data_IF_283773368940
#
_entry.id   IF_283773368940
#
_cell.length_a   1.000
_cell.length_b   1.000
_cell.length_c   1.000
_cell.angle_alpha   90.00
_cell.angle_beta   90.00
_cell.angle_gamma   90.00
#
_symmetry.space_group_name_H-M   'P 1'
#
loop_
_entity.id
_entity.type
_entity.pdbx_description
1 polymer ?
#
# COMPACT_ATOMS: atom_id res chain seq x y z
N UNK A 1 -10.72 -17.38 -28.54
CA UNK A 1 -9.38 -17.19 -28.00
C UNK A 1 -9.89 -17.51 -26.15
N UNK A 2 -9.36 -18.03 -25.64
CA UNK A 2 -9.82 -18.46 -24.30
C UNK A 2 -9.56 -17.88 -23.01
N UNK A 3 -8.48 -17.25 -23.37
CA UNK A 3 -8.10 -15.84 -22.14
C UNK A 3 -9.21 -14.69 -22.59
N UNK A 4 -9.41 -14.63 -23.57
CA UNK A 4 -10.94 -13.26 -23.85
C UNK A 4 -11.86 -13.83 -23.21
N UNK A 5 -12.41 -14.61 -23.15
CA UNK A 5 -13.40 -15.67 -22.64
C UNK A 5 -13.43 -15.53 -21.10
N UNK A 6 -12.39 -15.24 -20.02
CA UNK A 6 -12.00 -14.90 -18.86
C UNK A 6 -13.08 -13.45 -18.72
N UNK A 7 -12.98 -12.72 -19.50
CA UNK A 7 -13.35 -11.35 -19.02
C UNK A 7 -14.82 -10.73 -19.74
N UNK A 8 -15.17 -11.79 -20.78
CA UNK A 8 -16.21 -11.87 -22.03
C UNK A 8 -17.26 -11.98 -20.60
N UNK A 9 -16.79 -13.68 -19.70
CA UNK A 9 -18.12 -14.21 -18.70
C UNK A 9 -17.76 -13.57 -16.97
N UNK A 10 -16.94 -12.45 -16.68
CA UNK A 10 -16.85 -12.31 -15.38
C UNK A 10 -18.04 -12.17 -14.62
N UNK A 11 -19.09 -11.57 -15.43
CA UNK A 11 -20.14 -11.12 -14.62
C UNK A 11 -21.25 -12.47 -14.35
N UNK A 12 -20.67 -13.20 -15.43
CA UNK A 12 -21.64 -14.63 -15.23
C UNK A 12 -20.93 -15.21 -13.84
N UNK A 13 -19.01 -15.43 -13.73
CA UNK A 13 -18.62 -16.08 -12.86
C UNK A 13 -18.27 -15.19 -11.47
N UNK A 14 -18.06 -14.22 -11.31
CA UNK A 14 -17.73 -13.31 -10.20
C UNK A 14 -19.07 -12.23 -9.98
N UNK A 15 -19.98 -13.06 -9.86
CA UNK A 15 -21.28 -11.52 -9.32
C UNK A 15 -20.76 -11.80 -7.60
N UNK A 16 -21.32 -10.12 -7.57
CA UNK A 16 -21.02 -9.64 -6.04
C UNK A 16 -22.67 -10.05 -5.18
N UNK A 17 -22.48 -11.08 -4.33
CA UNK A 17 -24.08 -11.31 -3.46
C UNK A 17 -23.46 -10.21 -2.47
N UNK A 18 -24.19 -10.26 -1.81
CA UNK A 18 -24.48 -9.64 -0.41
C UNK A 18 -24.02 -10.48 0.71
N UNK A 19 -22.55 -10.21 1.15
CA UNK A 19 -21.98 -11.24 2.07
C UNK A 19 -21.27 -10.80 3.01
N UNK A 20 -20.79 -11.83 4.34
CA UNK A 20 -19.72 -11.22 5.12
C UNK A 20 -18.42 -12.38 5.07
N UNK A 21 -17.14 -11.99 5.12
CA UNK A 21 -16.04 -12.58 4.62
C UNK A 21 -15.26 -12.63 6.11
N UNK A 22 -14.62 -13.66 6.65
CA UNK A 22 -13.49 -13.33 7.43
C UNK A 22 -12.20 -13.58 6.98
N UNK A 23 -11.84 -12.62 6.66
CA UNK A 23 -10.40 -12.40 6.31
C UNK A 23 -9.30 -11.82 7.23
N UNK A 24 -8.23 -12.83 6.66
CA UNK A 24 -6.76 -12.49 7.52
C UNK A 24 -5.58 -11.64 6.18
N UNK A 25 -5.34 -10.47 6.59
CA UNK A 25 -4.18 -9.99 5.66
C UNK A 25 -3.02 -10.00 6.67
N UNK A 26 -2.09 -10.31 5.89
CA UNK A 26 -0.50 -9.66 6.40
C UNK A 26 0.04 -8.74 5.40
N UNK A 27 0.73 -7.89 5.93
CA UNK A 27 1.68 -6.62 5.16
C UNK A 27 2.83 -6.74 5.89
N UNK A 28 3.90 -7.02 4.90
CA UNK A 28 5.54 -6.64 5.54
C UNK A 28 5.89 -5.43 4.59
N UNK A 29 6.51 -4.56 4.80
CA UNK A 29 7.05 -3.88 4.15
C UNK A 29 8.68 -3.89 5.13
N UNK A 30 9.54 -3.70 3.60
CA UNK A 30 10.88 -3.38 4.17
C UNK A 30 11.56 -2.01 3.33
N UNK A 31 12.33 -1.20 3.94
CA UNK A 31 12.85 -0.37 3.21
C UNK A 31 13.96 0.16 3.19
N UNK A 32 14.56 0.63 2.41
CA UNK A 32 16.48 0.72 2.79
C UNK A 32 16.86 2.17 2.03
N UNK A 33 17.02 3.10 3.36
CA UNK A 33 17.69 4.61 2.65
C UNK A 33 19.00 4.09 1.79
N UNK A 34 19.67 4.20 0.61
CA UNK A 34 20.41 3.62 -0.68
C UNK A 34 21.24 4.88 -0.65
N UNK A 35 20.68 6.03 -0.60
CA UNK A 35 21.53 7.43 -0.05
C UNK A 35 20.80 8.61 0.60
N UNK A 36 21.11 9.38 1.10
CA UNK A 36 20.64 10.39 2.11
C UNK A 36 21.66 11.52 1.93
N UNK A 37 21.69 12.51 1.55
CA UNK A 37 22.05 13.82 1.73
C UNK A 37 21.95 15.06 2.02
N UNK A 38 22.41 15.86 3.19
CA UNK A 38 21.11 17.27 3.56
C UNK A 38 22.19 18.02 3.09
N UNK A 39 22.33 19.05 2.30
CA UNK A 39 22.62 19.69 2.29
C UNK A 39 22.28 21.19 2.85
N UNK A 40 23.28 22.56 3.38
CA UNK A 40 22.51 23.17 3.94
C UNK A 40 22.45 24.52 3.30
N UNK A 41 22.03 24.85 2.43
CA UNK A 41 21.50 25.95 1.54
C UNK A 41 21.71 27.34 2.16
N UNK A 42 20.66 27.74 3.00
CA UNK A 42 20.19 28.93 3.55
C UNK A 42 19.36 28.81 4.21
N UNK A 43 19.58 29.62 5.75
CA UNK A 43 18.58 29.64 6.67
C UNK A 43 19.30 31.23 7.86
N UNK A 44 17.60 31.94 7.91
CA UNK A 44 17.80 32.39 8.59
C UNK A 44 16.88 32.17 10.05
N UNK A 45 17.40 31.09 10.47
CA UNK A 45 16.73 30.94 11.74
C UNK A 45 17.45 29.68 12.13
N UNK A 46 18.12 30.06 13.86
CA UNK A 46 19.45 29.59 14.53
C UNK A 46 19.07 28.30 14.95
N UNK A 47 17.85 28.03 15.29
CA UNK A 47 17.18 26.81 15.54
C UNK A 47 17.23 25.63 15.08
N UNK A 48 17.70 25.90 13.78
CA UNK A 48 18.05 24.74 12.69
C UNK A 48 19.77 24.90 12.29
N UNK A 49 20.49 23.85 12.27
CA UNK A 49 21.89 24.23 12.48
C UNK A 49 22.30 22.89 11.09
N UNK A 50 23.43 23.15 10.54
CA UNK A 50 24.03 22.02 10.24
C UNK A 50 24.26 20.85 10.80
N UNK A 51 25.07 20.72 11.78
CA UNK A 51 25.22 19.85 12.81
C UNK A 51 23.97 18.91 13.24
N UNK A 52 22.72 19.63 13.13
CA UNK A 52 21.33 18.96 13.17
C UNK A 52 21.01 18.29 12.07
N UNK A 53 21.62 18.71 10.60
CA UNK A 53 21.37 18.13 9.40
C UNK A 53 22.34 16.77 9.48
N UNK A 54 23.57 16.76 9.98
CA UNK A 54 24.28 15.59 9.81
C UNK A 54 24.08 14.88 10.80
N UNK A 55 23.03 14.97 11.65
CA UNK A 55 22.62 13.91 13.14
C UNK A 55 21.65 13.14 12.51
N UNK A 56 20.61 14.04 11.44
CA UNK A 56 19.77 13.39 10.63
C UNK A 56 20.61 12.17 9.85
N UNK A 57 21.29 12.76 8.87
CA UNK A 57 21.90 11.92 8.01
C UNK A 57 22.30 10.81 8.45
N UNK A 58 22.99 10.64 9.69
CA UNK A 58 23.93 9.76 10.96
C UNK A 58 22.67 8.71 11.34
N UNK A 59 22.19 9.51 11.65
CA UNK A 59 20.97 8.42 12.75
C UNK A 59 19.71 7.82 12.17
N UNK A 60 19.36 8.33 10.86
CA UNK A 60 18.45 8.07 10.24
C UNK A 60 18.47 6.07 9.89
N UNK A 61 17.46 5.46 10.12
CA UNK A 61 17.34 4.38 10.13
C UNK A 61 18.00 4.10 9.08
N UNK A 62 18.64 3.08 8.02
CA UNK A 62 19.55 2.56 6.96
C UNK A 62 18.07 1.64 6.76
N UNK A 63 18.25 0.73 7.33
CA UNK A 63 17.05 -0.47 7.09
C UNK A 63 15.64 -0.47 8.11
N UNK A 64 14.62 0.26 7.21
CA UNK A 64 13.17 -0.12 8.64
C UNK A 64 12.36 -1.09 8.16
N UNK A 65 11.59 -1.67 8.84
CA UNK A 65 10.72 -2.80 8.57
C UNK A 65 9.61 -2.75 9.58
N UNK A 66 8.27 -2.93 8.83
CA UNK A 66 7.48 -2.96 9.27
C UNK A 66 6.48 -4.03 8.98
N UNK A 67 5.55 -3.95 10.02
CA UNK A 67 4.36 -5.65 9.54
C UNK A 67 3.10 -5.04 10.25
N UNK A 68 2.18 -5.40 9.71
CA UNK A 68 0.73 -5.53 10.10
C UNK A 68 -0.36 -7.04 9.39
N UNK A 69 -0.99 -7.37 10.86
CA UNK A 69 -1.60 -8.48 10.76
C UNK A 69 -2.86 -8.33 10.74
N UNK A 70 -4.02 -8.47 10.53
CA UNK A 70 -5.28 -7.87 10.56
C UNK A 70 -6.39 -9.34 10.37
N UNK A 71 -6.60 -9.83 11.28
CA UNK A 71 -8.34 -10.61 11.41
C UNK A 71 -9.38 -10.23 11.37
N UNK A 72 -10.59 -10.25 10.52
CA UNK A 72 -11.28 -8.48 10.53
C UNK A 72 -12.56 -9.87 10.12
N UNK A 73 -13.74 -9.65 9.64
CA UNK A 73 -14.95 -9.81 9.49
C UNK A 73 -15.44 -8.97 8.82
N UNK A 74 -15.25 -8.68 7.29
CA UNK A 74 -15.76 -7.70 7.03
C UNK A 74 -17.22 -8.03 5.78
N UNK A 75 -18.42 -7.25 6.04
CA UNK A 75 -19.16 -7.10 5.19
C UNK A 75 -19.65 -6.48 4.19
N UNK A 76 -20.01 -7.48 2.62
CA UNK A 76 -19.57 -6.62 1.77
C UNK A 76 -21.02 -6.49 0.63
N UNK A 77 -21.51 -5.43 0.16
CA UNK A 77 -22.67 -5.40 -0.63
C UNK A 77 -22.18 -4.53 -1.57
N UNK A 78 -22.64 -4.66 -3.06
CA UNK A 78 -22.13 -4.21 -4.15
C UNK A 78 -20.73 -3.93 -3.85
N UNK A 79 -20.67 -2.31 -4.11
CA UNK A 79 -19.20 -1.80 -3.53
C UNK A 79 -19.15 -0.93 -2.39
N UNK A 80 -19.92 -1.22 -1.67
CA UNK A 80 -20.01 -0.57 -0.46
C UNK A 80 -19.20 -2.10 0.80
N UNK A 81 -18.30 -1.64 1.51
CA UNK A 81 -18.18 -2.26 2.53
C UNK A 81 -18.02 -1.98 4.19
N UNK A 82 -18.36 -2.52 5.05
CA UNK A 82 -18.16 -2.34 6.62
C UNK A 82 -17.42 -3.76 7.09
N UNK A 83 -16.51 -2.91 7.87
CA UNK A 83 -15.59 -3.37 8.58
C UNK A 83 -15.48 -3.63 10.36
N UNK A 84 -15.35 -4.95 10.53
CA UNK A 84 -15.55 -5.42 12.11
C UNK A 84 -13.89 -6.59 12.61
N UNK A 85 -13.43 -5.37 12.63
CA UNK A 85 -12.24 -5.96 13.42
C UNK A 85 -11.68 -6.82 14.07
N UNK A 86 -11.42 -8.21 14.23
CA UNK A 86 -11.03 -9.40 15.09
C UNK A 86 -10.33 -9.09 16.38
N UNK A 87 -9.23 -8.95 15.25
CA UNK A 87 -7.46 -8.41 15.79
C UNK A 87 -6.61 -8.09 15.12
N UNK A 88 -6.01 -7.17 15.55
CA UNK A 88 -4.88 -6.00 14.54
C UNK A 88 -3.61 -6.06 15.22
N UNK A 89 -2.46 -6.63 14.56
CA UNK A 89 -0.98 -6.53 15.32
C UNK A 89 -0.02 -5.82 14.50
N UNK A 90 0.80 -5.04 14.75
CA UNK A 90 1.65 -4.10 14.52
C UNK A 90 2.51 -4.20 14.79
N UNK A 91 4.17 -4.23 14.37
CA UNK A 91 5.21 -4.27 14.53
C UNK A 91 5.40 -2.80 15.08
N UNK A 92 5.91 -2.73 16.64
CA UNK A 92 6.03 -1.54 17.17
C UNK A 92 7.45 -0.74 16.49
N UNK A 93 7.18 0.41 16.35
CA UNK A 93 8.67 1.06 15.76
C UNK A 93 9.28 1.36 16.79
N UNK A 94 10.79 1.25 16.49
CA UNK A 94 11.83 1.74 17.10
C UNK A 94 12.00 3.44 17.16
N UNK A 95 11.90 3.94 18.59
CA UNK A 95 12.22 5.29 18.17
C UNK A 95 13.38 5.56 18.78
N UNK A 96 14.17 6.64 17.66
CA UNK A 96 15.33 7.01 18.14
C UNK A 96 15.26 8.50 18.31
N UNK A 97 15.24 9.13 20.13
CA UNK A 97 15.30 9.94 20.61
C UNK A 97 16.21 11.61 20.26
N UNK A 98 17.38 11.05 19.64
CA UNK A 98 17.92 12.16 18.68
C UNK A 98 16.98 12.46 17.62
N UNK A 99 15.99 11.70 16.73
CA UNK A 99 15.84 12.13 15.49
C UNK A 99 14.02 12.92 15.78
N UNK A 100 13.76 12.38 17.41
CA UNK A 100 12.54 12.48 17.82
C UNK A 100 12.85 14.19 18.46
N UNK A 101 13.55 14.29 19.02
CA UNK A 101 14.11 16.18 19.78
C UNK A 101 14.03 16.66 18.45
N UNK A 102 14.93 16.25 17.60
CA UNK A 102 14.73 17.25 16.37
C UNK A 102 13.35 17.68 15.48
N UNK A 103 12.69 16.63 15.39
CA UNK A 103 11.65 16.83 15.37
C UNK A 103 11.01 17.55 16.02
N UNK A 104 10.74 17.71 17.48
CA UNK A 104 9.77 18.11 18.31
C UNK A 104 10.42 19.63 18.39
N UNK A 105 11.57 20.02 17.73
CA UNK A 105 12.14 21.40 17.84
C UNK A 105 11.81 21.44 16.31
N UNK A 106 11.74 21.26 15.42
CA UNK A 106 11.15 21.45 14.02
C UNK A 106 9.63 21.72 13.89
N UNK A 107 8.54 20.67 14.98
CA UNK A 107 7.61 21.58 15.23
C UNK A 107 7.01 22.64 15.75
N UNK A 108 8.04 22.61 16.95
CA UNK A 108 7.82 24.42 18.06
C UNK A 108 7.99 24.98 16.83
N UNK A 109 8.91 25.15 16.10
CA UNK A 109 9.08 26.34 15.25
C UNK A 109 8.09 26.33 14.11
N UNK A 110 7.79 25.01 13.78
CA UNK A 110 6.40 25.41 12.96
C UNK A 110 4.74 25.94 13.62
N UNK A 111 4.74 25.97 14.58
CA UNK A 111 3.86 26.31 15.75
C UNK A 111 3.96 27.73 16.20
N UNK A 112 5.16 28.15 16.37
CA UNK A 112 5.09 29.43 16.38
C UNK A 112 4.98 30.45 15.06
N UNK A 113 3.41 30.74 15.10
CA UNK A 113 3.15 31.59 14.27
C UNK A 113 2.06 32.69 14.74
N UNK A 114 1.90 33.48 14.42
CA UNK A 114 0.91 35.07 14.72
C UNK A 114 0.13 34.59 13.96
N UNK A 115 -1.41 35.39 13.98
CA UNK A 115 -2.86 35.20 13.42
C UNK A 115 -2.55 35.41 11.82
N UNK A 116 -1.38 36.22 11.68
CA UNK A 116 -1.28 36.72 10.33
C UNK A 116 0.07 36.40 9.98
N UNK A 117 0.91 35.58 9.90
CA UNK A 117 1.80 34.79 9.61
C UNK A 117 1.67 33.03 8.92
N UNK A 118 1.82 32.45 8.09
CA UNK A 118 1.80 31.62 7.98
C UNK A 118 3.45 30.54 7.78
N UNK A 119 3.03 29.47 7.64
CA UNK A 119 4.35 27.91 6.75
C UNK A 119 3.62 28.25 5.76
N UNK A 120 5.35 28.40 4.70
CA UNK A 120 5.15 27.27 3.00
C UNK A 120 5.95 26.67 3.26
N UNK A 121 5.69 25.58 2.58
CA UNK A 121 7.02 24.39 2.07
C UNK A 121 6.85 24.93 0.39
N UNK A 122 8.30 25.12 -0.14
CA UNK A 122 8.40 25.70 -1.22
C UNK A 122 9.03 24.22 -2.26
N UNK A 123 9.46 23.76 -3.23
CA UNK A 123 10.42 23.05 -3.81
C UNK A 123 10.50 23.97 -5.50
N UNK A 124 11.46 23.77 -5.88
CA UNK A 124 11.36 24.69 -7.29
C UNK A 124 10.22 25.80 -7.48
N UNK A 125 9.45 25.46 -8.61
CA UNK A 125 8.37 26.43 -9.06
C UNK A 125 6.64 26.10 -7.75
N UNK A 126 6.58 24.65 -7.59
CA UNK A 126 5.45 24.53 -6.43
C UNK A 126 6.01 24.76 -5.34
N UNK A 127 5.07 24.94 -4.66
CA UNK A 127 4.83 25.69 -3.09
C UNK A 127 3.28 25.45 -2.56
N UNK A 128 2.99 24.88 -1.58
CA UNK A 128 2.18 24.17 -1.01
C UNK A 128 2.04 25.34 0.64
N UNK A 129 1.20 26.00 1.31
CA UNK A 129 0.80 26.35 2.59
C UNK A 129 0.44 25.25 3.68
N UNK A 130 1.43 24.97 4.92
CA UNK A 130 1.37 24.04 5.67
C UNK A 130 0.18 24.47 6.37
N UNK A 131 -0.80 24.14 6.38
CA UNK A 131 -2.11 24.06 7.71
C UNK A 131 -1.56 24.78 8.72
N UNK A 132 -2.19 25.80 9.99
CA UNK A 132 -1.58 25.61 11.05
C UNK A 132 -2.08 24.36 11.78
N UNK A 133 -1.12 23.37 12.27
CA UNK A 133 -1.68 22.24 13.25
C UNK A 133 -2.29 22.46 13.95
N UNK A 134 -3.48 22.89 14.34
CA UNK A 134 -4.26 22.49 15.57
C UNK A 134 -4.76 21.17 15.80
N UNK A 135 -4.24 20.33 14.79
CA UNK A 135 -4.91 18.80 14.59
C UNK A 135 -3.70 18.06 14.50
N UNK A 136 -3.73 17.31 15.48
CA UNK A 136 -2.70 15.84 15.74
C UNK A 136 -1.92 15.02 14.71
N UNK A 137 -2.35 15.26 13.50
CA UNK A 137 -1.57 14.90 12.47
C UNK A 137 -0.64 14.54 12.12
N UNK A 138 0.44 14.77 13.35
CA UNK A 138 1.80 14.10 13.50
C UNK A 138 1.64 13.61 14.76
N UNK A 139 1.25 12.53 14.82
CA UNK A 139 1.15 11.27 15.37
C UNK A 139 1.69 11.70 16.86
N UNK A 140 1.04 11.75 18.21
CA UNK A 140 1.56 11.32 19.15
C UNK A 140 1.23 9.62 19.12
N UNK A 141 1.96 8.94 18.83
CA UNK A 141 1.76 6.99 18.21
C UNK A 141 2.05 6.70 19.96
N UNK A 142 1.09 6.81 21.36
CA UNK A 142 1.16 6.73 21.89
C UNK A 142 -0.26 6.11 22.52
N UNK A 143 -1.28 5.89 21.37
CA UNK A 143 -2.80 5.73 21.62
C UNK A 143 -2.71 4.53 21.16
N UNK A 144 -3.07 2.82 21.43
CA UNK A 144 -3.26 2.22 21.20
C UNK A 144 -4.34 1.75 20.11
N UNK A 145 -5.17 3.33 20.70
CA UNK A 145 -6.73 3.55 19.34
C UNK A 145 -6.61 4.02 18.23
N UNK A 146 -6.54 3.51 17.09
CA UNK A 146 -6.53 3.85 15.81
C UNK A 146 -7.98 4.57 15.15
N UNK A 147 -7.91 4.88 13.78
CA UNK A 147 -9.56 4.81 13.52
C UNK A 147 -9.75 3.99 12.44
N UNK A 148 -10.72 3.45 12.19
CA UNK A 148 -11.02 2.36 11.49
C UNK A 148 -10.71 2.41 10.18
N UNK A 149 -10.99 3.51 9.55
CA UNK A 149 -11.24 3.93 8.30
C UNK A 149 -9.68 3.46 7.81
N UNK A 150 -8.50 3.83 8.49
CA UNK A 150 -7.20 3.34 7.86
C UNK A 150 -7.10 1.88 7.83
N UNK A 151 -7.53 0.71 8.39
CA UNK A 151 -7.69 -0.59 8.10
C UNK A 151 -8.70 -0.93 6.80
N UNK A 152 -9.53 -0.34 7.27
CA UNK A 152 -11.39 -0.50 5.74
C UNK A 152 -10.57 0.02 4.80
N UNK A 153 -9.95 1.26 4.53
CA UNK A 153 -9.34 1.68 3.40
C UNK A 153 -8.27 0.63 2.48
N UNK A 154 -7.84 0.03 3.36
CA UNK A 154 -6.53 -0.81 2.82
C UNK A 154 -6.83 -2.38 2.44
N UNK A 155 -8.41 -2.61 3.73
CA UNK A 155 -9.24 -4.16 3.24
C UNK A 155 -9.83 -3.60 1.57
N UNK A 156 -10.55 -2.44 1.58
CA UNK A 156 -11.25 -1.89 0.02
C UNK A 156 -10.12 -2.67 -1.44
N UNK A 157 -8.92 -1.53 -0.84
CA UNK A 157 -8.05 -1.47 -1.96
C UNK A 157 -7.45 -2.87 -2.19
N UNK A 158 -7.23 -3.90 -1.19
CA UNK A 158 -6.67 -5.57 -1.36
C UNK A 158 -8.10 -5.97 -1.99
N UNK A 159 -9.02 -6.03 -1.77
CA UNK A 159 -10.10 -6.78 -2.50
C UNK A 159 -10.41 -6.07 -3.60
N UNK A 160 -10.18 -4.76 -4.45
CA UNK A 160 -10.34 -4.17 -5.03
C UNK A 160 -9.44 -5.01 -6.49
N UNK A 161 -8.30 -5.51 -5.90
CA UNK A 161 -7.11 -6.02 -6.92
C UNK A 161 -7.77 -7.42 -7.68
N UNK A 162 -9.37 -8.03 -6.90
CA UNK A 162 -9.37 -9.50 -7.34
C UNK A 162 -10.57 -9.30 -8.14
N UNK A 163 -11.25 -7.51 -8.40
CA UNK A 163 -11.83 -7.35 -8.99
C UNK A 163 -12.06 -7.57 -10.56
N UNK A 164 -10.66 -7.59 -11.16
CA UNK A 164 -10.62 -7.08 -12.52
C UNK A 164 -10.66 -6.04 -13.16
N UNK A 165 -11.37 -4.69 -12.24
CA UNK A 165 -11.30 -3.28 -12.67
C UNK A 165 -9.75 -2.74 -13.27
N UNK A 166 -8.67 -3.09 -12.71
CA UNK A 166 -7.70 -2.38 -12.71
C UNK A 166 -7.11 -3.40 -14.22
N UNK A 167 -7.02 -1.96 -15.23
CA UNK A 167 -6.73 -2.76 -16.36
C UNK A 167 -4.99 -2.70 -16.69
N UNK A 168 -4.51 -2.16 -15.98
CA UNK A 168 -2.55 -2.11 -15.87
C UNK A 168 -2.59 -3.48 -15.14
N UNK A 169 -2.83 -3.74 -13.76
CA UNK A 169 -2.70 -4.95 -12.82
C UNK A 169 -3.12 -6.19 -13.77
N UNK A 170 -4.24 -6.28 -14.89
CA UNK A 170 -4.56 -7.18 -15.62
C UNK A 170 -4.31 -6.95 -17.18
N UNK A 171 -2.96 -6.41 -17.37
CA UNK A 171 -2.75 -5.81 -18.95
C UNK A 171 -2.96 -7.11 -19.97
N UNK A 172 -2.43 -8.42 -19.59
CA UNK A 172 -2.41 -9.32 -20.01
C UNK A 172 -3.64 -9.84 -20.64
N UNK A 173 -4.97 -9.64 -19.65
CA UNK A 173 -6.41 -10.05 -19.81
C UNK A 173 -6.95 -9.09 -20.96
N UNK A 174 -6.60 -8.24 -20.32
CA UNK A 174 -6.88 -6.27 -21.54
C UNK A 174 -6.70 -6.69 -22.65
N UNK A 175 -4.86 -6.69 -23.13
CA UNK A 175 -4.33 -6.27 -23.87
C UNK A 175 -3.86 -7.74 -24.78
N UNK A 176 -4.72 -8.51 -24.84
CA UNK A 176 -3.81 -9.58 -25.15
C UNK A 176 -2.93 -9.68 -26.49
N UNK A 177 -3.40 -9.14 -27.17
CA UNK A 177 -2.42 -8.60 -28.44
C UNK A 177 -0.79 -8.28 -28.20
N UNK A 178 -0.55 -8.05 -27.22
CA UNK A 178 0.35 -8.07 -26.42
C UNK A 178 1.41 -8.90 -26.25
N UNK A 179 0.57 -10.23 -26.05
CA UNK A 179 1.24 -11.31 -25.25
C UNK A 179 1.29 -12.53 -26.36
N UNK A 180 2.06 -13.63 -26.06
CA UNK A 180 2.15 -15.19 -26.55
C UNK A 180 1.29 -16.06 -25.69
N UNK A 181 -0.25 -16.60 -25.27
CA UNK A 181 -0.03 -17.53 -24.52
C UNK A 181 -0.09 -19.06 -25.25
N UNK A 182 0.35 -20.18 -24.39
CA UNK A 182 0.56 -21.36 -25.19
C UNK A 182 -0.14 -22.19 -23.82
N UNK A 183 -1.05 -23.15 -24.33
CA UNK A 183 -1.75 -23.86 -23.68
C UNK A 183 -0.56 -25.15 -23.68
N UNK A 184 0.20 -25.69 -22.35
CA UNK A 184 0.58 -26.70 -21.71
C UNK A 184 -0.09 -27.50 -21.46
N UNK A 185 -1.02 -27.72 -21.35
CA UNK A 185 -1.70 -29.00 -20.72
C UNK A 185 -3.28 -28.60 -19.78
N UNK A 186 -3.81 -29.50 -19.38
CA UNK A 186 -5.11 -29.37 -18.45
C UNK A 186 -4.13 -30.16 -17.13
N UNK A 187 -5.29 -30.03 -16.36
CA UNK A 187 -5.20 -30.07 -14.70
C UNK A 187 -6.89 -30.06 -13.74
N UNK A 188 -6.73 -30.86 -12.76
CA UNK A 188 -7.54 -30.62 -11.97
C UNK A 188 -7.53 -29.74 -10.65
N UNK A 189 -8.21 -29.13 -10.66
CA UNK A 189 -7.79 -27.99 -9.28
C UNK A 189 -9.65 -28.01 -8.34
N UNK A 190 -9.74 -27.97 -7.53
CA UNK A 190 -11.02 -28.45 -6.94
C UNK A 190 -12.23 -28.96 -7.20
N UNK A 191 -11.80 -29.88 -7.85
CA UNK A 191 -12.81 -31.31 -8.59
C UNK A 191 -13.42 -30.34 -9.98
N UNK A 192 -12.38 -29.84 -10.22
CA UNK A 192 -12.77 -28.89 -11.81
C UNK A 192 -11.47 -28.87 -13.09
N UNK A 193 -11.88 -29.39 -13.78
CA UNK A 193 -10.69 -29.35 -14.95
C UNK A 193 -10.37 -28.21 -15.57
N UNK A 194 -9.47 -27.72 -15.60
CA UNK A 194 -8.57 -26.47 -15.96
C UNK A 194 -7.78 -26.58 -16.88
N UNK A 195 -8.10 -25.57 -18.15
CA UNK A 195 -6.37 -25.36 -18.82
C UNK A 195 -5.61 -24.75 -18.23
N UNK A 196 -4.41 -24.96 -18.38
CA UNK A 196 -3.26 -25.10 -17.76
C UNK A 196 -2.48 -24.16 -19.38
N UNK A 197 -2.15 -22.56 -19.06
CA UNK A 197 -1.88 -21.93 -19.82
C UNK A 197 -0.72 -21.01 -19.38
N UNK A 198 0.35 -21.01 -19.97
CA UNK A 198 1.25 -20.25 -20.38
C UNK A 198 1.56 -18.69 -21.06
N UNK A 199 2.13 -17.72 -20.05
CA UNK A 199 1.93 -16.44 -21.07
C UNK A 199 3.34 -15.58 -20.71
N UNK A 200 3.93 -15.12 -21.78
CA UNK A 200 4.87 -14.39 -21.92
C UNK A 200 4.60 -13.03 -22.66
N UNK A 201 4.77 -11.97 -22.73
CA UNK A 201 5.11 -10.64 -23.43
C UNK A 201 6.14 -10.85 -24.59
N UNK A 202 5.51 -10.26 -25.23
CA UNK A 202 5.78 -9.44 -26.50
C UNK A 202 6.55 -8.36 -26.40
N UNK A 203 7.01 -7.63 -27.19
CA UNK A 203 7.43 -6.59 -27.33
C UNK A 203 7.10 -5.34 -26.03
N UNK A 204 5.75 -4.97 -26.38
CA UNK A 204 5.17 -3.90 -25.46
C UNK A 204 4.50 -4.69 -24.26
N UNK A 205 4.74 -5.91 -24.35
CA UNK A 205 3.90 -6.61 -22.85
C UNK A 205 4.55 -6.05 -21.41
N UNK A 206 4.18 -6.48 -20.55
CA UNK A 206 5.01 -6.36 -19.10
C UNK A 206 5.07 -7.50 -18.54
N UNK A 207 3.91 -8.44 -18.39
CA UNK A 207 3.96 -9.42 -17.51
C UNK A 207 4.48 -10.85 -18.20
N UNK A 208 4.85 -12.07 -17.53
CA UNK A 208 4.57 -13.64 -17.90
C UNK A 208 4.55 -14.04 -16.78
N UNK A 209 3.91 -15.30 -16.78
CA UNK A 209 2.95 -16.42 -15.64
C UNK A 209 2.39 -17.14 -16.69
N UNK A 210 1.45 -18.01 -15.77
CA UNK A 210 0.54 -19.05 -15.58
C UNK A 210 -0.75 -18.69 -15.45
N UNK A 211 -1.70 -18.83 -16.28
CA UNK A 211 -3.42 -19.20 -16.02
C UNK A 211 -4.04 -20.56 -16.16
N UNK A 212 -4.62 -20.76 -15.05
CA UNK A 212 -5.73 -21.58 -14.39
C UNK A 212 -7.37 -21.51 -15.12
N UNK A 213 -7.51 -21.68 -16.07
CA UNK A 213 -8.98 -21.65 -16.16
C UNK A 213 -9.78 -22.69 -16.65
N UNK A 214 -11.04 -22.26 -16.15
CA UNK A 214 -12.09 -23.53 -16.21
C UNK A 214 -12.11 -23.88 -17.77
N UNK A 215 -12.48 -25.17 -17.92
CA UNK A 215 -12.94 -25.63 -18.89
C UNK A 215 -14.17 -25.31 -19.61
N UNK A 216 -14.73 -25.48 -18.52
CA UNK A 216 -16.75 -25.02 -18.57
C UNK A 216 -16.76 -23.44 -18.69
N UNK A 217 -16.52 -23.07 -17.67
CA UNK A 217 -17.08 -21.67 -17.69
C UNK A 217 -15.88 -20.61 -18.03
N UNK A 218 -15.30 -20.83 -18.35
CA UNK A 218 -14.30 -20.01 -18.58
C UNK A 218 -13.26 -18.92 -17.23
N UNK A 219 -14.31 -19.15 -16.47
CA UNK A 219 -13.53 -18.81 -15.06
C UNK A 219 -11.98 -18.75 -14.96
N UNK A 220 -11.27 -17.71 -14.62
CA UNK A 220 -9.74 -17.65 -14.56
C UNK A 220 -9.82 -18.43 -12.84
N UNK A 221 -9.24 -19.79 -12.54
CA UNK A 221 -9.26 -20.26 -11.39
C UNK A 221 -8.10 -19.40 -10.68
N UNK A 222 -6.91 -19.67 -10.81
CA UNK A 222 -5.32 -18.89 -10.71
C UNK A 222 -4.77 -18.28 -11.98
N UNK A 223 -4.22 -17.03 -11.06
CA UNK A 223 -3.19 -16.24 -12.24
C UNK A 223 -1.90 -16.36 -10.97
N UNK A 224 -0.79 -16.82 -11.67
CA UNK A 224 0.40 -16.66 -11.05
C UNK A 224 1.47 -16.10 -12.03
N UNK A 225 2.18 -14.63 -11.83
CA UNK A 225 2.10 -13.74 -12.52
C UNK A 225 3.62 -12.78 -11.95
N UNK A 226 4.18 -12.26 -13.14
CA UNK A 226 5.22 -11.43 -12.60
C UNK A 226 5.60 -10.39 -13.44
N UNK A 227 6.44 -9.35 -12.96
CA UNK A 227 6.96 -8.61 -14.77
C UNK A 227 8.00 -9.45 -15.38
N UNK A 228 7.75 -9.83 -16.25
CA UNK A 228 8.86 -10.01 -17.36
C UNK A 228 10.29 -10.30 -17.24
N UNK A 229 11.49 -10.51 -17.79
CA UNK A 229 13.05 -10.46 -17.26
C UNK A 229 13.45 -8.65 -18.32
N UNK A 230 13.77 -7.81 -17.71
CA UNK A 230 14.32 -6.39 -17.88
C UNK A 230 12.93 -5.60 -18.17
N UNK A 231 11.66 -6.05 -17.65
CA UNK A 231 10.82 -4.81 -17.68
C UNK A 231 10.42 -4.26 -16.32
N UNK A 232 9.95 -3.13 -16.49
CA UNK A 232 9.78 -2.19 -15.40
C UNK A 232 8.56 -2.07 -15.35
N UNK A 233 8.26 -1.31 -14.44
CA UNK A 233 6.58 -1.30 -14.05
C UNK A 233 6.20 0.49 -14.22
N UNK A 234 5.53 1.00 -13.69
CA UNK A 234 5.20 2.81 -13.67
C UNK A 234 6.80 3.09 -13.67
N UNK A 235 6.98 4.14 -14.04
CA UNK A 235 8.19 5.16 -14.29
C UNK A 235 8.06 6.46 -14.28
N UNK A 236 8.29 7.15 -13.65
CA UNK A 236 8.00 8.81 -13.35
C UNK A 236 9.35 9.38 -12.82
N UNK A 237 10.27 10.18 -13.83
CA UNK A 237 10.80 10.61 -13.19
C UNK A 237 10.87 12.69 -13.61
N UNK A 238 10.48 13.48 -12.57
CA UNK A 238 9.95 14.86 -13.19
C UNK A 238 10.45 16.03 -12.23
N UNK A 239 11.11 17.00 -12.23
CA UNK A 239 11.77 17.93 -11.53
C UNK A 239 12.43 17.55 -10.40
N UNK A 240 13.53 16.49 -10.28
CA UNK A 240 14.35 15.38 -9.20
C UNK A 240 13.12 14.59 -8.53
N UNK A 241 12.17 14.56 -8.73
CA UNK A 241 11.17 13.30 -8.30
C UNK A 241 11.17 12.33 -9.11
N UNK A 242 12.01 11.15 -8.52
CA UNK A 242 11.88 9.75 -9.21
C UNK A 242 11.22 8.87 -8.57
N UNK A 243 10.11 8.41 -9.28
CA UNK A 243 9.95 6.51 -8.85
C UNK A 243 9.93 5.74 -10.06
N UNK A 244 10.01 4.78 -9.39
CA UNK A 244 10.05 3.49 -10.31
C UNK A 244 9.80 2.24 -9.23
N UNK A 245 8.77 1.24 -10.23
CA UNK A 245 8.31 -0.28 -10.09
C UNK A 245 9.25 -1.27 -10.63
N UNK A 246 10.36 -1.09 -9.56
CA UNK A 246 11.14 -2.30 -10.35
C UNK A 246 10.90 -3.72 -9.73
N UNK A 247 9.77 -3.97 -9.77
CA UNK A 247 9.68 -5.53 -9.67
C UNK A 247 8.47 -5.56 -8.82
N UNK A 248 7.59 -6.87 -9.51
CA UNK A 248 6.20 -6.89 -9.13
C UNK A 248 6.26 -9.10 -9.25
N UNK A 249 5.68 -9.38 -8.46
CA UNK A 249 4.63 -10.81 -8.63
C UNK A 249 3.72 -11.09 -7.67
N UNK A 250 3.12 -11.25 -8.16
CA UNK A 250 0.96 -11.83 -7.95
C UNK A 250 0.88 -13.09 -7.92
N UNK A 251 0.03 -13.76 -7.13
CA UNK A 251 -0.54 -14.84 -7.26
C UNK A 251 -1.77 -14.30 -6.61
N UNK A 252 -2.67 -15.06 -7.48
CA UNK A 252 -4.19 -14.68 -7.17
C UNK A 252 -5.07 -16.33 -6.98
N UNK A 253 -5.80 -16.46 -6.36
CA UNK A 253 -7.07 -17.79 -6.16
C UNK A 253 -8.11 -17.54 -6.23
N UNK A 254 -8.91 -18.38 -6.83
CA UNK A 254 -10.54 -18.06 -6.83
C UNK A 254 -11.26 -19.57 -6.11
N UNK A 255 -12.04 -19.76 -5.59
CA UNK A 255 -12.64 -20.85 -5.03
C UNK A 255 -14.07 -20.97 -5.80
N UNK A 256 -14.97 -22.19 -6.43
CA UNK A 256 -16.07 -21.94 -6.74
C UNK A 256 -16.79 -22.35 -5.59
N UNK A 257 -18.15 -21.81 -5.57
CA UNK A 257 -18.62 -21.85 -4.33
C UNK A 257 -20.05 -21.74 -5.06
N UNK A 258 -21.43 -22.91 -4.67
CA UNK A 258 -21.77 -22.68 -5.83
C UNK A 258 -21.72 -22.98 -7.40
N UNK A 259 -22.11 -21.60 -8.04
CA UNK A 259 -21.80 -21.79 -9.18
C UNK A 259 -21.38 -20.50 -9.77
N UNK A 260 -20.26 -19.64 -8.26
CA UNK A 260 -19.55 -18.62 -8.38
C UNK A 260 -18.39 -18.92 -8.26
N UNK A 261 -17.07 -18.10 -8.18
CA UNK A 261 -15.77 -17.98 -8.40
C UNK A 261 -15.75 -17.02 -7.05
N UNK A 262 -15.14 -17.16 -6.08
CA UNK A 262 -14.92 -16.22 -4.94
C UNK A 262 -13.57 -16.12 -4.56
N UNK A 263 -13.11 -14.67 -4.49
CA UNK A 263 -11.17 -14.41 -3.80
C UNK A 263 -11.21 -16.16 -2.57
N UNK A 264 -10.20 -16.61 -2.48
CA UNK A 264 -10.05 -17.75 -1.81
C UNK A 264 -8.80 -17.12 -1.23
N UNK A 265 -7.77 -16.47 -2.10
CA UNK A 265 -6.02 -16.27 -2.08
C UNK A 265 -5.86 -15.18 -2.57
N UNK A 266 -4.77 -14.09 -2.44
CA UNK A 266 -4.15 -13.30 -2.80
C UNK A 266 -2.38 -13.28 -2.19
N UNK A 267 -1.28 -13.03 -3.08
CA UNK A 267 -0.50 -12.22 -2.83
C UNK A 267 0.62 -11.68 -3.66
N UNK A 268 0.70 -10.61 -3.40
CA UNK A 268 1.56 -9.83 -4.06
C UNK A 268 3.06 -8.88 -3.54
N UNK A 269 3.98 -9.12 -4.19
CA UNK A 269 5.52 -8.22 -3.82
C UNK A 269 5.48 -7.49 -4.83
N UNK A 270 5.77 -6.31 -4.59
CA UNK A 270 6.18 -4.86 -5.17
C UNK A 270 7.65 -3.97 -4.50
N UNK A 271 8.58 -4.55 -5.30
CA UNK A 271 10.01 -3.62 -4.99
C UNK A 271 9.57 -2.12 -6.11
N UNK A 272 9.95 -1.41 -5.02
CA UNK A 272 9.72 0.14 -5.90
C UNK A 272 10.90 0.88 -5.27
N UNK A 273 11.53 1.92 -6.34
CA UNK A 273 12.57 2.85 -5.72
C UNK A 273 12.26 4.37 -5.81
N UNK A 274 12.64 4.99 -4.83
CA UNK A 274 12.11 6.52 -4.85
C UNK A 274 13.16 7.25 -4.49
N UNK A 275 12.96 8.31 -5.33
CA UNK A 275 14.46 9.34 -5.70
C UNK A 275 13.97 10.50 -5.17
N UNK A 276 14.98 11.47 -3.91
CA UNK A 276 14.58 13.01 -4.48
C UNK A 276 15.58 13.32 -4.45
N UNK A 277 15.90 14.97 -5.23
CA UNK A 277 17.14 15.00 -5.26
C UNK A 277 16.67 17.02 -5.82
N UNK A 278 16.10 17.91 -4.70
CA UNK A 278 15.86 18.75 -4.79
C UNK A 278 16.10 19.46 -3.55
N UNK A 279 15.94 21.30 -3.58
CA UNK A 279 16.17 21.92 -2.66
C UNK A 279 14.48 22.34 -2.16
N UNK A 280 14.60 22.20 -0.93
CA UNK A 280 13.18 21.95 -0.47
C UNK A 280 13.51 23.93 0.34
N UNK A 281 12.82 24.53 0.67
CA UNK A 281 12.56 25.48 1.23
C UNK A 281 10.98 25.54 2.59
N UNK A 282 11.25 25.92 3.70
CA UNK A 282 10.19 26.00 4.27
C UNK A 282 10.40 27.58 4.55
N UNK A 283 9.16 28.23 4.29
CA UNK A 283 9.54 29.95 4.34
C UNK A 283 7.71 30.30 5.37
N UNK A 284 8.09 30.92 6.43
CA UNK A 284 7.79 31.77 7.29
C UNK A 284 6.81 33.40 6.00
N UNK A 285 6.09 33.57 5.90
CA UNK A 285 5.28 34.77 5.51
C UNK A 285 4.11 35.39 6.92
N UNK A 286 4.22 36.31 6.32
CA UNK A 286 3.44 37.31 7.05
C UNK A 286 2.58 37.96 5.93
N UNK A 287 0.84 37.95 5.60
CA UNK A 287 -0.18 38.32 5.07
C UNK A 287 -0.29 39.81 5.26
N UNK A 288 -0.05 40.41 3.94
CA UNK A 288 -0.15 41.63 3.58
C UNK A 288 -1.13 41.80 2.38
N UNK A 289 -1.55 43.36 2.31
CA UNK A 289 -2.61 43.53 1.30
C UNK A 289 -2.36 43.53 -0.67
N UNK A 290 -0.84 43.21 -0.83
CA UNK A 290 -0.42 43.28 -2.17
C UNK A 290 0.17 41.94 -2.26
N UNK A 291 1.39 42.21 -1.22
CA UNK A 291 2.34 41.09 -1.81
C UNK A 291 3.22 40.45 -0.22
N UNK A 292 2.69 38.93 0.26
CA UNK A 292 3.15 38.30 2.00
C UNK A 292 4.56 38.57 1.52
N UNK A 293 4.55 39.27 2.86
CA UNK A 293 6.39 39.35 3.20
C UNK A 293 6.76 38.34 3.92
N UNK A 294 8.21 37.55 3.15
CA UNK A 294 8.61 36.97 4.04
C UNK A 294 9.67 36.73 5.01
N UNK A 295 9.50 36.30 6.08
CA UNK A 295 10.10 36.49 7.41
C UNK A 295 11.21 35.76 7.40
N UNK A 296 11.14 34.33 7.47
CA UNK A 296 11.91 33.02 7.67
C UNK A 296 12.40 32.38 6.64
N UNK A 297 13.28 31.61 6.35
CA UNK A 297 13.48 30.61 5.88
C UNK A 297 14.68 29.94 5.73
N UNK A 298 14.35 28.50 5.86
CA UNK A 298 15.10 27.59 5.92
C UNK A 298 14.88 26.95 4.17
N UNK A 299 16.53 26.70 3.96
CA UNK A 299 16.72 25.68 2.75
C UNK A 299 17.54 24.76 2.89
N UNK A 300 16.95 23.80 2.27
CA UNK A 300 18.08 22.37 2.56
C UNK A 300 17.69 21.59 1.43
N UNK A 301 19.28 21.09 0.45
CA UNK A 301 19.18 20.05 -0.48
C UNK A 301 19.02 19.01 0.12
N UNK A 302 18.26 18.47 -0.36
CA UNK A 302 17.75 16.66 0.06
C UNK A 302 18.07 15.90 -1.25
N UNK A 303 19.52 14.76 -1.33
CA UNK A 303 19.12 14.06 -2.37
C UNK A 303 19.09 12.52 -1.54
N UNK A 304 18.05 11.98 -1.85
CA UNK A 304 17.46 11.12 -1.10
C UNK A 304 17.16 9.42 -2.14
N UNK A 305 18.11 8.59 -1.81
CA UNK A 305 17.05 7.23 -2.93
C UNK A 305 16.93 6.30 -2.02
N UNK A 306 15.50 5.98 -2.05
CA UNK A 306 14.84 4.85 -0.64
C UNK A 306 14.36 4.01 -1.74
N UNK A 307 14.67 2.30 -1.52
CA UNK A 307 14.20 1.31 -2.19
C UNK A 307 13.42 0.82 -0.97
N UNK A 308 12.47 0.19 -1.41
CA UNK A 308 11.28 -0.11 -0.51
C UNK A 308 10.48 -1.47 -1.41
N UNK A 309 10.47 -2.57 -0.23
CA UNK A 309 9.92 -3.85 -0.91
C UNK A 309 8.85 -4.18 -0.31
N UNK A 310 7.49 -4.09 -0.89
CA UNK A 310 6.59 -4.68 0.15
C UNK A 310 5.74 -6.13 -0.36
N UNK A 311 5.28 -6.46 0.84
CA UNK A 311 4.50 -7.95 0.96
C UNK A 311 3.61 -7.80 1.35
N UNK A 312 1.97 -8.53 0.15
CA UNK A 312 0.84 -8.35 0.57
C UNK A 312 0.46 -9.74 0.72
N UNK A 313 -0.43 -10.22 1.64
CA UNK A 313 -1.39 -11.35 1.30
C UNK A 313 -2.49 -11.61 1.97
N UNK A 314 -3.08 -12.05 1.43
CA UNK A 314 -4.59 -11.84 1.97
C UNK A 314 -5.54 -13.52 1.74
N UNK A 315 -5.66 -13.83 2.80
CA UNK A 315 -6.58 -15.12 2.88
C UNK A 315 -7.98 -14.77 3.31
N UNK A 316 -8.90 -15.47 2.72
CA UNK A 316 -10.43 -15.28 3.17
C UNK A 316 -10.54 -16.62 3.48
N UNK A 317 -10.81 -16.62 4.92
CA UNK A 317 -11.15 -18.07 5.71
C UNK A 317 -12.43 -18.78 5.64
N UNK A 318 -13.21 -17.92 5.50
CA UNK A 318 -14.82 -18.28 5.50
C UNK A 318 -15.60 -17.22 5.17
N UNK A 319 -16.48 -17.45 4.42
CA UNK A 319 -17.88 -16.66 3.53
C UNK A 319 -19.23 -16.91 3.49
N UNK A 320 -20.21 -16.32 3.96
CA UNK A 320 -21.26 -16.59 4.30
C UNK A 320 -22.14 -15.30 3.63
N UNK A 321 -23.29 -16.14 2.87
CA UNK A 321 -24.38 -15.54 2.47
C UNK A 321 -24.82 -14.48 3.33
N UNK A 322 -25.45 -12.98 3.55
CA UNK A 322 -26.29 -12.34 4.54
C UNK A 322 -27.76 -12.30 3.84
N UNK A 323 -28.34 -11.40 4.53
CA UNK A 323 -29.32 -10.62 3.80
C UNK A 323 -29.30 -8.96 3.86
N UNK A 324 -29.76 -8.35 2.75
CA UNK A 324 -29.62 -6.60 2.94
C UNK A 324 -29.74 -5.86 4.21
N UNK A 325 -30.53 -6.98 4.89
CA UNK A 325 -31.19 -6.78 5.89
C UNK A 325 -29.83 -6.43 7.07
N UNK A 326 -29.69 -7.62 7.68
CA UNK A 326 -28.46 -7.98 8.15
C UNK A 326 -26.90 -6.97 7.48
N UNK A 327 -26.53 -6.60 6.54
CA UNK A 327 -25.83 -5.44 6.39
C UNK A 327 -25.68 -4.42 6.91
N UNK A 328 -27.16 -3.87 6.50
CA UNK A 328 -27.74 -2.66 7.04
C UNK A 328 -27.30 -2.28 8.41
N UNK A 329 -28.42 -3.09 9.13
CA UNK A 329 -28.11 -3.46 10.51
C UNK A 329 -27.09 -3.21 11.30
N UNK A 330 -25.90 -3.76 10.63
CA UNK A 330 -24.46 -3.63 11.50
C UNK A 330 -23.67 -2.49 11.14
N UNK A 331 -23.59 -2.01 12.54
CA UNK A 331 -23.11 -1.14 12.92
C UNK A 331 -21.27 -0.99 13.23
N UNK A 332 -20.30 0.00 12.58
CA UNK A 332 -19.42 -0.05 12.48
C UNK A 332 -19.03 0.85 13.87
N UNK A 333 -17.60 0.72 14.16
CA UNK A 333 -17.05 1.33 15.41
C UNK A 333 -16.05 2.24 14.94
N UNK A 334 -15.94 2.87 15.25
CA UNK A 334 -15.08 4.64 14.96
C UNK A 334 -13.87 4.10 15.25
N UNK A 335 -13.25 3.72 15.96
CA UNK A 335 -12.17 2.83 16.41
C UNK A 335 -11.97 1.68 16.35
N UNK A 336 -10.44 0.82 16.56
CA UNK A 336 -9.54 -0.24 17.04
C UNK A 336 -8.99 0.09 17.60
N UNK A 337 -8.38 -1.11 18.58
CA UNK A 337 -7.96 -1.02 19.60
C UNK A 337 -6.53 -2.18 18.62
N UNK A 338 -5.21 -1.81 18.91
CA UNK A 338 -4.13 -2.23 17.98
C UNK A 338 -3.00 -3.21 19.25
N UNK A 339 -2.54 -4.28 18.86
CA UNK A 339 -1.33 -5.02 19.70
C UNK A 339 -0.37 -4.58 18.97
N UNK A 340 0.22 -3.84 19.85
CA UNK A 340 1.93 -4.07 19.62
C UNK A 340 2.95 -4.97 19.91
N UNK A 341 3.85 -5.37 19.08
CA UNK A 341 4.71 -6.49 19.22
C UNK A 341 6.21 -5.90 18.49
N UNK A 342 6.97 -6.59 19.41
CA UNK A 342 8.60 -6.29 19.15
C UNK A 342 9.19 -7.19 17.93
N UNK A 343 8.65 -8.51 17.62
CA UNK A 343 8.92 -9.44 16.76
C UNK A 343 7.10 -10.28 16.47
N UNK A 344 6.98 -10.88 15.56
CA UNK A 344 5.89 -11.56 15.31
C UNK A 344 6.08 -12.76 16.54
N UNK A 345 4.67 -12.98 17.00
CA UNK A 345 4.21 -13.91 17.97
C UNK A 345 3.38 -14.58 17.54
N UNK A 346 3.26 -16.08 16.98
CA UNK A 346 2.55 -17.43 16.94
C UNK A 346 2.02 -17.27 17.78
N UNK A 347 1.90 -17.64 19.03
CA UNK A 347 1.01 -17.65 20.48
C UNK A 347 -0.45 -16.71 20.08
N UNK A 348 0.14 -15.55 20.10
CA UNK A 348 -1.17 -14.22 19.49
C UNK A 348 -2.13 -14.96 18.72
N UNK A 349 -2.16 -15.77 17.72
CA UNK A 349 -2.69 -16.38 16.90
C UNK A 349 -3.35 -17.76 17.40
N UNK A 350 -3.09 -18.50 18.19
CA UNK A 350 -3.61 -19.92 18.78
C UNK A 350 -4.60 -20.30 18.58
N UNK A 351 -5.43 -19.71 18.44
CA UNK A 351 -6.90 -19.59 18.40
C UNK A 351 -7.79 -19.35 16.71
N UNK A 352 -6.71 -18.77 15.90
CA UNK A 352 -6.97 -18.16 14.60
C UNK A 352 -6.25 -18.97 13.51
N UNK A 353 -7.07 -18.50 12.02
CA UNK A 353 -6.89 -19.11 10.71
C UNK A 353 -5.83 -17.83 10.82
N UNK A 354 -4.61 -18.50 10.44
CA UNK A 354 -3.51 -17.45 9.55
C UNK A 354 -2.72 -17.76 8.58
N UNK A 355 -2.35 -17.03 7.69
CA UNK A 355 -1.15 -17.42 6.86
C UNK A 355 0.28 -17.50 7.40
N UNK A 356 0.79 -19.14 7.58
CA UNK A 356 1.82 -18.89 8.21
C UNK A 356 3.26 -18.13 7.71
N UNK A 357 3.95 -17.40 8.58
CA UNK A 357 4.72 -16.75 7.88
C UNK A 357 6.08 -17.74 7.07
N UNK A 358 6.45 -17.09 5.78
CA UNK A 358 7.35 -17.96 4.83
C UNK A 358 8.97 -17.81 5.00
N UNK A 359 9.15 -17.04 5.78
CA UNK A 359 10.81 -16.35 6.48
C UNK A 359 10.19 -15.94 8.25
N UNK A 360 11.58 -16.72 8.73
CA UNK A 360 11.81 -15.89 10.15
C UNK A 360 11.84 -14.44 10.06
N UNK A 361 10.97 -13.52 11.00
CA UNK A 361 10.41 -12.30 11.30
C UNK A 361 11.28 -11.79 12.41
#
# INVERSE_FOLDING_TARGET
NIVKNILKNKELNYNSITKKEQIFVRERSTSKILKLKLDYDKNNISEITPEMLQLVEKNSPKDNQSYSDILTNVYIKESELKFNPIKIVELKKEKNEELKNIGKTFKKLLENTKKDEYWRIKTGILGKKIPSTNNDSLGSDTSNTKSINIYKNTIKNYLGFATFKDKEQWEFLYKTNKYNFEIIGGTTMNSENVYVIDFSPKEKGLFQGRLYISIETFALIRADYKYAPNKLGKEMYMLGLGFSQTNFSGSIYFEKDMNKYNLKYFSFQNNNKFSLNRKIAWQKKKKRLLINKKLKEIKIGVDLVLAQKEVIELLVINQLKISDIEFNNFIEKKHVNVTYVNQFDKNLWKNHTIIEPTQEM
#
